data_IF_805769535436
#
_entry.id   IF_805769535436
#
_cell.length_a   1.000
_cell.length_b   1.000
_cell.length_c   1.000
_cell.angle_alpha   90.00
_cell.angle_beta   90.00
_cell.angle_gamma   90.00
#
_symmetry.space_group_name_H-M   'P 1'
#
loop_
_entity.id
_entity.type
_entity.pdbx_description
1 polymer ?
#
# COMPACT_ATOMS: atom_id res chain seq x y z
N UNK A 1 -3.21 -12.24 12.12
CA UNK A 1 -3.53 -10.88 11.86
C UNK A 1 -3.07 -11.26 10.17
N UNK A 2 -4.24 -10.76 9.72
CA UNK A 2 -4.41 -10.06 7.99
C UNK A 2 -3.63 -8.77 7.44
N UNK A 3 -2.83 -9.08 7.01
CA UNK A 3 -2.42 -7.27 6.12
C UNK A 3 -3.03 -7.44 4.62
N UNK A 4 -2.90 -6.23 4.28
CA UNK A 4 -3.47 -5.87 3.39
C UNK A 4 -2.77 -4.57 2.64
N UNK A 5 -2.21 -4.76 1.05
CA UNK A 5 -1.85 -3.72 0.49
C UNK A 5 -2.76 -3.14 -0.43
N UNK A 6 -2.56 -1.70 -0.92
CA UNK A 6 -3.24 -1.00 -1.71
C UNK A 6 -2.29 -0.30 -2.51
N UNK A 7 -2.28 -1.25 -3.96
CA UNK A 7 -1.24 -0.32 -5.22
C UNK A 7 -2.07 -0.40 -6.74
N UNK A 8 -0.95 0.40 -7.27
CA UNK A 8 -1.05 0.16 -8.81
C UNK A 8 -1.16 -1.24 -9.65
N UNK A 9 -2.03 -1.37 -10.54
CA UNK A 9 -1.95 -2.75 -11.16
C UNK A 9 -0.67 -3.08 -11.68
N UNK A 10 -0.06 -2.81 -12.03
CA UNK A 10 1.36 -2.56 -12.51
C UNK A 10 2.66 -3.05 -11.79
N UNK A 11 1.92 -2.74 -10.44
CA UNK A 11 3.31 -2.31 -9.30
C UNK A 11 3.42 -4.06 -9.03
N UNK A 12 4.71 -4.88 -9.38
CA UNK A 12 4.87 -5.89 -8.81
C UNK A 12 5.94 -5.94 -7.66
N UNK A 13 6.27 -4.81 -7.17
CA UNK A 13 7.27 -4.66 -5.42
C UNK A 13 6.50 -4.04 -5.19
N UNK A 14 5.81 -5.28 -3.86
CA UNK A 14 4.97 -4.29 -2.85
C UNK A 14 5.68 -4.14 -1.39
N UNK A 15 5.84 -2.88 -1.55
CA UNK A 15 6.87 -2.57 -0.34
C UNK A 15 5.97 -2.47 1.14
N UNK A 16 4.65 -1.83 0.91
CA UNK A 16 4.16 -1.78 2.39
C UNK A 16 2.68 -2.38 2.03
N UNK A 17 1.79 -2.51 3.52
CA UNK A 17 0.78 -3.12 3.90
C UNK A 17 0.39 -2.81 5.43
N UNK A 18 -1.18 -2.85 5.26
CA UNK A 18 -2.17 -2.09 6.43
C UNK A 18 -2.49 -3.35 6.66
N UNK A 19 -2.59 -3.47 8.23
CA UNK A 19 -3.49 -4.01 8.88
C UNK A 19 -4.62 -3.40 9.88
N UNK A 20 -6.17 -3.58 10.17
CA UNK A 20 -6.63 -2.96 11.66
C UNK A 20 -7.16 -4.06 12.49
N UNK A 21 -7.06 -3.96 13.68
CA UNK A 21 -7.51 -4.68 15.06
C UNK A 21 -8.31 -4.50 15.97
N UNK A 22 -9.04 -4.80 16.32
CA UNK A 22 -10.14 -3.90 17.16
C UNK A 22 -11.29 -3.19 17.55
N UNK A 23 -11.62 -2.95 16.17
CA UNK A 23 -13.06 -2.34 15.91
C UNK A 23 -13.66 -2.55 16.62
N UNK A 24 -14.99 -1.72 17.51
CA UNK A 24 -16.18 -2.34 18.53
C UNK A 24 -15.18 -2.22 19.84
N UNK A 25 -14.09 -2.34 19.83
CA UNK A 25 -13.38 -2.40 21.22
C UNK A 25 -13.09 -1.67 21.80
N UNK A 26 -13.01 -0.45 21.18
CA UNK A 26 -12.82 1.40 21.86
C UNK A 26 -11.39 1.62 21.94
N UNK A 27 -10.50 0.73 21.86
CA UNK A 27 -9.38 0.86 20.74
C UNK A 27 -9.22 0.01 19.46
N UNK A 28 -8.57 1.12 18.57
CA UNK A 28 -8.05 0.21 17.44
C UNK A 28 -6.61 0.25 17.35
N UNK A 29 -5.84 -0.76 16.89
CA UNK A 29 -4.70 -0.98 16.37
C UNK A 29 -4.68 -1.16 14.91
N UNK A 30 -3.86 0.34 14.48
CA UNK A 30 -3.21 -0.16 12.69
C UNK A 30 -2.15 -0.57 12.63
N UNK A 31 -1.37 -1.35 12.32
CA UNK A 31 -0.12 -1.60 11.68
C UNK A 31 0.09 -1.20 10.31
N UNK A 32 1.01 -0.60 10.31
CA UNK A 32 2.03 -0.14 8.98
C UNK A 32 3.02 -1.16 9.07
N UNK A 33 3.36 -2.31 7.49
CA UNK A 33 4.18 -3.14 7.41
C UNK A 33 5.03 -2.89 6.59
N UNK A 34 6.29 -2.59 6.67
CA UNK A 34 6.90 -1.60 5.66
C UNK A 34 7.80 -3.70 5.36
N UNK A 35 7.90 -3.66 4.14
CA UNK A 35 8.88 -5.01 3.83
C UNK A 35 10.38 -4.63 3.66
N UNK A 36 11.44 -5.88 4.54
CA UNK A 36 12.08 -5.68 4.86
C UNK A 36 13.86 -6.14 4.20
N UNK A 37 13.74 -5.97 2.98
CA UNK A 37 15.00 -6.82 2.26
C UNK A 37 16.32 -6.70 3.03
N UNK A 38 16.66 -5.38 4.03
CA UNK A 38 17.99 -5.05 4.65
C UNK A 38 18.54 -6.31 5.74
N UNK A 39 16.98 -7.29 5.72
CA UNK A 39 17.52 -8.72 6.10
C UNK A 39 18.36 -9.60 5.88
N UNK A 40 18.09 -9.12 4.09
CA UNK A 40 19.33 -10.09 2.83
C UNK A 40 20.96 -9.56 3.09
N UNK A 41 21.03 -8.54 3.39
CA UNK A 41 22.09 -7.94 3.30
C UNK A 41 22.81 -7.02 4.35
N UNK A 42 24.24 -7.43 4.25
CA UNK A 42 25.20 -6.65 5.13
C UNK A 42 26.01 -5.48 4.64
N UNK A 43 25.61 -4.49 5.51
CA UNK A 43 26.58 -3.03 4.94
C UNK A 43 28.07 -3.44 4.92
N UNK A 44 28.60 -2.82 3.14
CA UNK A 44 29.68 -3.02 2.62
C UNK A 44 29.33 -4.50 1.68
N UNK A 45 28.32 -5.29 1.45
CA UNK A 45 28.43 -6.50 0.44
C UNK A 45 28.21 -5.93 -0.96
N UNK A 46 28.89 -6.72 -1.90
CA UNK A 46 28.74 -6.49 -2.88
C UNK A 46 27.54 -5.91 -3.81
N UNK A 47 26.01 -6.85 -3.29
CA UNK A 47 24.63 -6.05 -3.47
C UNK A 47 24.31 -4.84 -2.83
N UNK A 48 24.76 -4.58 -1.10
CA UNK A 48 24.92 -3.11 -0.67
C UNK A 48 25.44 -1.71 -1.69
N UNK A 49 26.62 -2.30 -2.04
CA UNK A 49 27.59 -1.14 -2.83
C UNK A 49 26.63 -1.02 -4.23
N UNK A 50 26.22 -1.95 -4.87
CA UNK A 50 25.74 -1.92 -6.41
C UNK A 50 24.03 -0.92 -5.35
N UNK A 51 23.09 -1.24 -4.55
CA UNK A 51 22.20 -0.39 -4.07
C UNK A 51 22.21 0.82 -3.63
N UNK A 52 23.75 0.76 -2.86
CA UNK A 52 24.08 2.30 -2.37
C UNK A 52 24.21 2.69 -4.05
N UNK A 53 24.83 3.00 -4.73
CA UNK A 53 25.21 3.69 -6.22
C UNK A 53 23.98 3.71 -6.49
N UNK A 54 22.42 2.78 -7.14
CA UNK A 54 21.38 2.88 -7.84
C UNK A 54 20.57 3.90 -6.75
N UNK A 55 20.41 3.78 -5.49
CA UNK A 55 19.75 4.68 -4.57
C UNK A 55 17.94 4.22 -4.53
N UNK A 56 17.76 4.08 -5.54
CA UNK A 56 16.00 3.94 -5.96
C UNK A 56 16.11 2.67 -7.31
N UNK A 57 14.33 2.65 -7.52
CA UNK A 57 14.14 1.90 -8.42
C UNK A 57 14.04 2.53 -9.17
N UNK A 58 14.56 2.53 -10.63
CA UNK A 58 14.19 3.65 -11.96
C UNK A 58 12.70 2.79 -12.68
N UNK A 59 11.19 3.50 -12.72
CA UNK A 59 10.39 2.84 -14.06
C UNK A 59 10.74 3.52 -14.85
N UNK A 60 10.92 3.04 -15.77
CA UNK A 60 10.26 4.13 -17.56
C UNK A 60 9.44 3.17 -18.56
N UNK A 61 8.69 3.06 -19.43
CA UNK A 61 7.83 3.11 -20.48
C UNK A 61 8.61 1.19 -20.86
N UNK A 62 7.73 0.28 -20.19
CA UNK A 62 8.23 -0.73 -20.50
C UNK A 62 9.22 -1.88 -19.70
N UNK A 63 10.00 -0.91 -18.89
CA UNK A 63 11.47 -1.38 -18.34
C UNK A 63 11.37 -0.99 -16.93
N UNK A 64 12.27 -1.38 -16.23
CA UNK A 64 12.85 -0.72 -15.04
C UNK A 64 14.20 -1.26 -14.84
N UNK A 65 14.81 -0.56 -14.13
CA UNK A 65 15.66 -0.84 -13.64
C UNK A 65 16.15 -0.68 -11.86
N UNK A 66 15.49 -2.09 -11.11
CA UNK A 66 15.61 -2.26 -9.88
C UNK A 66 17.07 -1.78 -9.09
N UNK A 67 16.54 -1.40 -7.47
CA UNK A 67 17.84 -0.90 -6.72
C UNK A 67 18.13 -2.06 -6.47
N UNK A 68 17.27 -3.39 -6.06
CA UNK A 68 17.88 -4.10 -5.35
C UNK A 68 17.92 -5.83 -6.52
N UNK A 69 18.53 -6.55 -6.71
CA UNK A 69 18.25 -7.85 -7.46
C UNK A 69 17.12 -8.58 -7.48
N UNK A 70 16.70 -8.59 -8.07
CA UNK A 70 14.86 -9.63 -8.28
C UNK A 70 15.22 -10.66 -7.46
N UNK A 71 15.50 -11.30 -7.43
CA UNK A 71 15.48 -12.55 -6.29
C UNK A 71 15.44 -11.83 -4.70
N UNK A 72 15.76 -11.03 -4.27
CA UNK A 72 15.89 -10.27 -3.19
C UNK A 72 14.67 -9.71 -3.22
N UNK A 73 14.16 -8.94 -4.15
CA UNK A 73 12.45 -8.29 -4.03
C UNK A 73 11.98 -9.47 -4.30
N UNK A 74 11.83 -10.61 -4.59
CA UNK A 74 10.47 -11.28 -4.80
C UNK A 74 10.83 -12.28 -3.64
N UNK A 75 12.26 -12.33 -2.57
CA UNK A 75 12.09 -12.90 -1.77
C UNK A 75 11.02 -11.92 -0.36
N UNK A 76 11.53 -10.62 -0.49
CA UNK A 76 10.91 -9.81 0.52
C UNK A 76 9.42 -8.92 0.21
N UNK A 77 9.18 -8.68 -1.24
CA UNK A 77 8.20 -8.44 -1.38
C UNK A 77 6.92 -8.94 -0.55
N UNK A 78 5.82 -8.29 -0.02
CA UNK A 78 5.32 -8.56 0.36
C UNK A 78 3.34 -8.66 -0.29
N UNK A 79 4.01 -10.22 -1.08
CA UNK A 79 3.16 -10.87 -2.21
C UNK A 79 1.84 -11.64 -1.39
N UNK A 80 0.83 -11.71 -1.61
CA UNK A 80 -0.63 -11.94 -1.55
C UNK A 80 -0.32 -13.86 -1.08
N UNK A 81 -0.75 -14.33 -0.35
CA UNK A 81 -1.43 -15.60 0.10
C UNK A 81 0.14 -16.10 1.40
N UNK A 82 0.70 -15.37 1.36
CA UNK A 82 2.12 -15.38 2.23
C UNK A 82 2.54 -14.74 3.43
N UNK A 83 3.53 -15.09 4.28
CA UNK A 83 3.77 -14.46 5.13
C UNK A 83 5.26 -14.09 5.00
N UNK A 84 5.49 -12.20 5.14
CA UNK A 84 6.41 -12.46 4.74
C UNK A 84 7.71 -11.67 5.54
N UNK A 85 9.02 -11.18 6.33
CA UNK A 85 9.32 -10.08 6.97
C UNK A 85 9.12 -8.98 6.43
N UNK A 86 8.54 -8.13 8.10
CA UNK A 86 8.53 -6.39 7.65
C UNK A 86 8.96 -5.97 9.23
N UNK A 87 9.03 -5.31 9.05
CA UNK A 87 9.10 -4.13 9.98
C UNK A 87 7.64 -3.00 10.33
N UNK A 88 7.17 -3.75 11.53
CA UNK A 88 5.95 -3.16 11.69
C UNK A 88 5.45 -2.12 12.58
N UNK A 89 5.39 -1.21 12.06
CA UNK A 89 4.89 0.12 13.19
C UNK A 89 3.06 -0.35 13.57
N UNK A 90 3.12 -0.64 14.90
CA UNK A 90 1.65 -0.72 15.79
C UNK A 90 1.56 0.89 16.08
N UNK A 91 0.32 1.28 15.65
CA UNK A 91 -0.58 2.09 16.38
C UNK A 91 -1.80 2.50 17.13
N UNK A 92 -1.97 2.65 18.35
CA UNK A 92 -2.90 2.20 18.87
C UNK A 92 -4.12 3.54 18.90
N UNK A 93 -5.07 3.58 18.69
CA UNK A 93 -6.27 4.87 18.59
C UNK A 93 -7.17 4.57 19.72
N UNK A 94 -7.65 5.34 20.69
CA UNK A 94 -8.68 5.72 20.77
C UNK A 94 -9.72 5.52 19.35
N UNK A 95 -10.61 4.47 19.25
CA UNK A 95 -11.76 4.17 18.44
C UNK A 95 -12.41 5.71 17.52
N UNK A 96 -13.00 6.77 19.28
CA UNK A 96 -14.14 7.35 18.72
C UNK A 96 -13.70 8.57 18.71
N UNK A 97 -12.48 9.45 19.33
CA UNK A 97 -11.14 10.27 18.91
C UNK A 97 -10.24 10.27 18.18
N UNK A 98 -9.88 9.11 17.76
CA UNK A 98 -8.83 8.61 16.93
C UNK A 98 -7.62 9.65 17.56
N UNK A 99 -7.28 9.19 18.81
CA UNK A 99 -5.82 10.03 19.22
C UNK A 99 -5.23 9.09 19.74
N UNK A 100 -4.27 9.04 19.35
CA UNK A 100 -2.76 7.81 19.89
C UNK A 100 -2.79 7.43 20.98
N UNK A 101 -3.17 6.63 21.62
CA UNK A 101 -2.64 5.63 22.98
C UNK A 101 -1.24 5.23 23.05
N UNK A 102 -0.95 4.44 22.01
CA UNK A 102 0.65 3.93 22.10
C UNK A 102 1.26 3.51 20.64
N UNK A 103 2.01 3.45 20.99
CA UNK A 103 3.04 3.31 19.23
C UNK A 103 3.63 1.43 19.58
N UNK A 104 4.09 0.95 19.03
CA UNK A 104 5.28 -0.10 19.21
C UNK A 104 5.84 -0.67 17.85
N UNK A 105 6.95 -1.08 17.78
CA UNK A 105 7.28 -1.42 16.88
C UNK A 105 8.22 -2.42 16.70
N UNK A 106 7.64 -3.69 15.68
CA UNK A 106 8.39 -5.31 15.61
C UNK A 106 8.77 -5.09 14.20
N UNK A 107 10.13 -6.78 14.33
CA UNK A 107 10.65 -6.88 13.02
C UNK A 107 10.10 -8.62 13.26
N UNK A 108 9.03 -8.82 12.13
CA UNK A 108 7.94 -10.15 12.29
C UNK A 108 7.53 -10.55 11.11
N UNK A 109 7.09 -11.68 11.08
CA UNK A 109 6.58 -12.21 10.33
C UNK A 109 4.84 -11.72 9.58
N UNK A 110 4.89 -11.31 8.71
CA UNK A 110 3.66 -10.70 8.27
C UNK A 110 2.81 -11.36 7.48
N UNK A 111 0.70 -12.37 7.61
CA UNK A 111 0.66 -12.81 6.71
C UNK A 111 0.09 -11.56 5.41
N UNK A 112 0.37 -11.65 4.40
CA UNK A 112 -0.74 -10.74 3.59
C UNK A 112 -2.01 -11.81 2.97
N UNK A 113 -3.20 -10.75 3.02
CA UNK A 113 -4.31 -11.74 2.98
C UNK A 113 -4.78 -11.10 1.29
N UNK A 114 -4.26 -10.31 1.00
CA UNK A 114 -4.49 -9.75 -0.20
C UNK A 114 -3.80 -7.97 -0.75
N UNK A 115 -3.36 -8.36 -2.07
CA UNK A 115 -2.95 -6.84 -2.28
C UNK A 115 -3.69 -6.49 -3.37
N UNK A 116 -4.66 -5.77 -3.05
CA UNK A 116 -5.94 -4.54 -3.57
C UNK A 116 -4.94 -3.80 -4.34
N UNK A 117 -6.12 -3.63 -5.89
CA UNK A 117 -5.39 -2.53 -6.75
C UNK A 117 -6.25 -1.55 -7.01
N UNK A 118 -5.78 -0.42 -7.39
CA UNK A 118 -6.44 1.29 -7.72
C UNK A 118 -7.46 0.79 -8.45
N UNK A 119 -7.53 0.57 -9.53
CA UNK A 119 -8.42 0.27 -10.30
C UNK A 119 -9.57 -1.07 -10.36
N UNK A 120 -9.32 -1.75 -9.66
CA UNK A 120 -10.55 -2.40 -9.03
C UNK A 120 -11.14 -1.92 -8.01
N UNK A 121 -10.07 -0.71 -7.09
CA UNK A 121 -11.38 -0.19 -6.04
C UNK A 121 -11.54 0.80 -6.62
N UNK A 122 -11.70 1.80 -7.82
CA UNK A 122 -12.31 2.82 -7.71
C UNK A 122 -13.49 3.23 -8.03
N UNK A 123 -14.21 2.39 -8.82
CA UNK A 123 -15.49 1.80 -8.65
C UNK A 123 -16.76 1.10 -8.02
N UNK A 124 -15.75 0.62 -6.85
CA UNK A 124 -16.53 0.07 -5.81
C UNK A 124 -16.29 1.09 -4.32
N UNK A 125 -15.26 1.86 -4.08
CA UNK A 125 -14.77 1.98 -2.83
C UNK A 125 -15.50 3.34 -3.06
N UNK A 126 -16.69 3.82 -2.76
CA UNK A 126 -17.02 5.18 -3.10
C UNK A 126 -17.00 6.08 -1.44
N UNK A 127 -17.29 7.00 -0.68
CA UNK A 127 -17.23 7.60 0.05
C UNK A 127 -18.86 6.91 0.94
N UNK A 128 -19.68 6.83 -0.36
CA UNK A 128 -20.97 6.75 -0.10
C UNK A 128 -20.95 4.88 0.83
N UNK A 129 -20.19 4.24 -0.01
CA UNK A 129 -20.39 2.92 0.14
C UNK A 129 -19.51 2.78 1.46
N UNK A 130 -18.76 3.52 1.84
CA UNK A 130 -18.13 3.75 3.44
C UNK A 130 -18.21 3.78 4.19
N UNK A 131 -20.14 4.78 4.24
CA UNK A 131 -20.11 5.52 5.21
C UNK A 131 -21.79 3.97 5.21
N UNK A 132 -22.00 3.38 4.76
CA UNK A 132 -23.06 2.63 4.93
C UNK A 132 -23.14 1.61 5.98
N UNK A 133 -24.52 1.44 6.89
CA UNK A 133 -24.48 0.60 7.99
C UNK A 133 -24.57 -0.72 7.66
N UNK A 134 -23.69 -1.46 8.66
CA UNK A 134 -23.41 -2.88 8.43
C UNK A 134 -24.49 -3.57 8.29
N UNK A 135 -25.38 -3.34 8.46
CA UNK A 135 -26.93 -4.08 8.19
C UNK A 135 -27.62 -4.51 6.49
N UNK A 136 -27.12 -3.73 6.14
CA UNK A 136 -26.97 -3.57 4.67
C UNK A 136 -26.58 -4.76 3.48
N UNK A 137 -25.80 -5.84 4.11
CA UNK A 137 -25.38 -6.61 3.14
C UNK A 137 -25.85 -7.09 2.12
N UNK A 138 -27.37 -6.52 1.73
CA UNK A 138 -27.55 -7.69 0.49
C UNK A 138 -27.41 -6.39 -1.33
N UNK A 139 -26.63 -6.72 -1.36
CA UNK A 139 -26.09 -6.42 -2.68
C UNK A 139 -25.01 -5.25 -3.48
N UNK A 140 -23.70 -5.70 -2.28
CA UNK A 140 -22.55 -4.58 -2.59
C UNK A 140 -21.27 -6.11 -2.79
N UNK A 141 -20.60 -5.63 -3.52
CA UNK A 141 -19.71 -6.97 -4.44
C UNK A 141 -19.05 -7.28 -3.07
N UNK A 142 -19.81 -8.33 -2.66
CA UNK A 142 -19.00 -9.66 -1.67
C UNK A 142 -17.63 -10.24 -1.78
N UNK A 143 -17.28 -9.08 -2.48
CA UNK A 143 -15.49 -9.80 -2.90
C UNK A 143 -14.26 -8.56 -2.34
N UNK A 144 -14.64 -7.58 -1.71
CA UNK A 144 -13.14 -7.15 -1.23
C UNK A 144 -12.69 -8.22 -0.58
N UNK A 145 -11.37 -9.08 -0.44
CA UNK A 145 -10.63 -9.63 0.36
C UNK A 145 -10.55 -8.65 1.97
N UNK A 146 -10.29 -7.06 1.87
CA UNK A 146 -9.89 -6.45 3.15
C UNK A 146 -11.80 -6.00 3.40
N UNK A 147 -12.21 -6.53 5.13
CA UNK A 147 -13.59 -5.43 5.29
C UNK A 147 -13.74 -4.32 5.23
N UNK A 148 -14.92 -3.88 4.66
CA UNK A 148 -15.36 -2.86 4.79
C UNK A 148 -15.28 -1.60 5.91
N UNK A 149 -15.80 -2.76 6.80
CA UNK A 149 -15.20 -1.55 8.44
C UNK A 149 -14.04 -1.21 8.69
N UNK A 150 -12.83 -1.85 8.04
CA UNK A 150 -11.74 -1.41 8.16
C UNK A 150 -11.05 -0.81 7.24
N UNK A 151 -11.19 -0.95 5.88
CA UNK A 151 -11.49 0.61 5.18
C UNK A 151 -11.84 1.88 5.66
N UNK A 152 -13.07 1.77 6.03
CA UNK A 152 -14.11 2.81 6.77
C UNK A 152 -12.95 3.32 7.51
N UNK A 153 -12.98 2.66 8.60
CA UNK A 153 -11.70 3.24 9.37
C UNK A 153 -10.61 3.92 9.27
N UNK A 154 -9.44 2.94 8.02
CA UNK A 154 -8.39 3.65 7.54
C UNK A 154 -8.94 5.21 6.89
N UNK A 155 -10.06 5.09 5.96
CA UNK A 155 -10.40 6.48 5.55
C UNK A 155 -10.69 7.31 6.56
N UNK A 156 -11.40 7.50 7.43
CA UNK A 156 -12.13 8.22 8.88
C UNK A 156 -10.29 8.88 9.40
N UNK A 157 -9.31 7.40 9.58
CA UNK A 157 -8.52 8.22 9.93
C UNK A 157 -7.64 8.88 9.33
N UNK A 158 -7.43 8.64 8.07
CA UNK A 158 -6.66 9.23 7.13
C UNK A 158 -6.96 11.24 6.65
N UNK A 159 -8.72 11.28 6.84
CA UNK A 159 -9.24 12.44 6.92
C UNK A 159 -8.70 13.70 7.91
N UNK A 160 -8.64 12.77 9.15
CA UNK A 160 -8.08 12.79 10.35
C UNK A 160 -6.76 13.73 10.60
N UNK A 161 -5.92 12.62 10.29
CA UNK A 161 -4.30 12.84 9.91
C UNK A 161 -3.63 14.09 9.45
N UNK A 162 -4.54 13.96 7.80
CA UNK A 162 -4.63 15.02 6.62
C UNK A 162 -4.89 16.00 7.64
N UNK A 163 -6.03 16.59 8.35
CA UNK A 163 -6.81 17.69 8.83
C UNK A 163 -5.44 18.10 9.82
N UNK A 164 -4.71 17.33 10.74
CA UNK A 164 -4.07 17.61 11.43
C UNK A 164 -3.21 17.98 11.36
N UNK A 165 -2.42 17.53 9.93
CA UNK A 165 -1.34 18.12 9.75
C UNK A 165 -1.60 19.03 8.72
N UNK A 166 -2.76 19.62 8.00
CA UNK A 166 -2.94 20.79 7.51
C UNK A 166 -2.88 22.00 8.82
N UNK A 167 -3.30 21.90 9.74
CA UNK A 167 -2.99 23.02 11.13
C UNK A 167 -1.80 23.02 10.94
N UNK A 168 -0.66 22.14 11.24
CA UNK A 168 0.80 22.52 11.57
C UNK A 168 1.15 23.14 10.57
N UNK A 169 0.94 22.73 9.01
CA UNK A 169 1.25 23.38 8.14
C UNK A 169 0.92 24.98 7.48
N UNK A 170 0.16 25.35 8.34
CA UNK A 170 -1.17 26.45 7.84
C UNK A 170 -1.40 26.30 6.58
N UNK A 171 -1.82 25.61 5.53
CA UNK A 171 -1.99 25.78 4.52
C UNK A 171 -2.66 24.26 4.42
N UNK A 172 -3.99 24.33 3.57
CA UNK A 172 -4.48 22.94 2.56
C UNK A 172 -3.36 22.50 1.94
N UNK A 173 -3.66 20.95 1.99
CA UNK A 173 -2.94 19.81 1.24
C UNK A 173 -3.41 19.54 0.12
N UNK A 174 -3.52 20.61 -1.53
CA UNK A 174 -3.68 20.31 -2.66
C UNK A 174 -2.79 19.71 -3.51
N UNK A 175 -2.97 18.19 -3.30
CA UNK A 175 -2.57 17.49 -4.79
C UNK A 175 -3.25 17.82 -5.82
N UNK A 176 -2.47 19.01 -6.60
CA UNK A 176 -3.05 19.36 -8.10
C UNK A 176 -2.04 19.51 -9.13
N UNK A 177 -1.10 18.17 -8.85
CA UNK A 177 -0.37 17.89 -9.76
C UNK A 177 -0.85 16.78 -10.32
N UNK A 178 -1.33 16.42 -11.70
CA UNK A 178 -1.59 15.22 -12.76
C UNK A 178 -0.53 14.26 -12.18
N UNK A 179 -0.77 13.01 -11.90
CA UNK A 179 0.10 12.02 -12.36
C UNK A 179 0.28 11.62 -13.19
N UNK A 180 1.07 11.36 -13.88
CA UNK A 180 1.32 10.56 -15.31
C UNK A 180 1.79 9.41 -15.20
N UNK A 181 0.92 8.25 -15.78
CA UNK A 181 1.72 7.13 -15.96
C UNK A 181 1.66 6.68 -17.54
N UNK A 182 2.87 6.38 -17.71
CA UNK A 182 3.43 5.39 -18.70
C UNK A 182 3.33 4.37 -19.31
N UNK A 183 2.87 3.74 -20.35
CA UNK A 183 2.54 2.60 -20.90
C UNK A 183 3.15 2.38 -22.45
N UNK A 184 3.90 1.24 -22.72
CA UNK A 184 4.01 0.71 -24.06
C UNK A 184 2.80 0.49 -24.75
N UNK A 185 2.07 0.88 -25.96
CA UNK A 185 1.32 0.36 -26.27
C UNK A 185 1.79 -0.18 -27.71
N UNK A 186 0.96 -0.81 -28.58
CA UNK A 186 1.31 -0.84 -29.80
C UNK A 186 0.45 0.24 -30.71
N UNK A 187 1.03 -0.21 -32.35
CA UNK A 187 0.64 1.22 -32.90
C UNK A 187 -1.11 1.12 -32.91
N UNK A 188 -1.19 0.04 -32.83
CA UNK A 188 -3.40 -0.11 -32.59
C UNK A 188 -3.83 -0.05 -31.16
N UNK A 189 -3.38 0.03 -30.27
CA UNK A 189 -3.62 0.13 -28.62
C UNK A 189 -3.01 -1.09 -28.66
N UNK A 190 -3.44 -2.32 -29.30
CA UNK A 190 -2.50 -3.80 -28.82
C UNK A 190 -1.39 -3.98 -27.93
N UNK A 191 -1.43 -5.09 -27.29
CA UNK A 191 -0.51 -5.50 -26.66
C UNK A 191 1.13 -5.22 -27.72
N UNK A 192 2.06 -4.95 -26.94
CA UNK A 192 3.15 -4.71 -27.26
C UNK A 192 4.01 -5.47 -27.85
N UNK A 193 4.58 -5.24 -29.54
CA UNK A 193 5.02 -6.35 -30.36
C UNK A 193 6.38 -5.85 -31.17
N UNK A 194 6.90 -4.54 -30.32
CA UNK A 194 8.20 -4.32 -30.70
C UNK A 194 8.51 -3.43 -31.85
N UNK A 195 6.82 -2.73 -31.94
CA UNK A 195 6.67 -1.10 -32.55
C UNK A 195 5.76 -0.56 -31.81
N UNK A 196 6.61 -0.48 -30.49
CA UNK A 196 5.70 0.14 -29.40
C UNK A 196 5.38 1.89 -29.27
N UNK A 197 4.41 2.46 -29.34
CA UNK A 197 4.44 3.95 -28.79
C UNK A 197 4.16 3.80 -27.55
N UNK A 198 4.72 5.34 -26.68
CA UNK A 198 4.45 5.86 -25.31
C UNK A 198 2.74 6.42 -24.99
N UNK A 199 2.17 5.81 -24.18
CA UNK A 199 0.87 6.13 -23.91
C UNK A 199 1.20 6.73 -22.98
N UNK A 200 0.57 8.03 -22.75
CA UNK A 200 0.26 8.90 -21.59
C UNK A 200 -1.22 8.78 -20.58
#
# INVERSE_FOLDING_TARGET
MQAYSIDDSQTTEIDDALSVQGLGSGTVIVGVHIAAPGLALAAGDPIDDVARNRLSTVYMPGHKVTMLPDDVVQTYTLGEGQARPALSLYVHFDEATLEVKNTETRLEQVFIAANLRHDQLEDIVTEAWLQQPDFEHAGGPSELAMPRQQLAFLYRLALNLKAAREVVRGKPETFNRPDYNFRLVGKDGSEPTGEETVQI
#
